data_IF_199422557445
#
_entry.id   IF_199422557445
#
_cell.length_a   1.000
_cell.length_b   1.000
_cell.length_c   1.000
_cell.angle_alpha   90.00
_cell.angle_beta   90.00
_cell.angle_gamma   90.00
#
_symmetry.space_group_name_H-M   'P 1'
#
loop_
_entity.id
_entity.type
_entity.pdbx_description
1 polymer ?
#
# COMPACT_ATOMS: atom_id res chain seq x y z
N UNK A 1 52.56 -48.43 28.66
CA UNK A 1 52.27 -48.04 27.90
C UNK A 1 50.50 -47.30 27.22
N UNK A 2 50.19 -46.55 26.27
CA UNK A 2 49.47 -45.33 26.32
C UNK A 2 48.00 -45.73 26.61
N UNK A 3 46.88 -45.35 27.49
CA UNK A 3 45.49 -45.54 27.06
C UNK A 3 45.19 -44.59 26.35
N UNK A 4 44.50 -44.70 25.42
CA UNK A 4 43.58 -43.98 24.18
C UNK A 4 42.49 -43.45 24.46
N UNK A 5 42.18 -42.51 24.91
CA UNK A 5 41.03 -42.05 25.23
C UNK A 5 40.69 -41.25 23.85
N UNK A 6 38.82 -42.12 23.60
CA UNK A 6 38.70 -41.33 22.28
C UNK A 6 37.88 -40.26 22.69
N UNK A 7 38.37 -39.05 22.02
CA UNK A 7 37.41 -37.66 21.67
C UNK A 7 36.63 -37.75 20.83
N UNK A 8 35.11 -37.98 21.34
CA UNK A 8 33.96 -37.80 20.88
C UNK A 8 34.17 -36.21 20.11
N UNK A 9 33.94 -35.71 18.92
CA UNK A 9 34.22 -34.67 18.41
C UNK A 9 32.08 -34.11 18.13
N UNK A 10 32.04 -33.29 18.66
CA UNK A 10 30.60 -33.11 18.80
C UNK A 10 30.27 -32.12 17.96
N UNK A 11 30.15 -32.44 16.34
CA UNK A 11 30.31 -31.57 15.14
C UNK A 11 28.62 -30.84 15.39
N UNK A 12 28.86 -29.02 15.99
CA UNK A 12 27.52 -28.42 16.26
C UNK A 12 27.51 -28.03 15.02
N UNK A 13 26.56 -28.26 14.39
CA UNK A 13 26.17 -27.87 12.36
C UNK A 13 25.41 -25.98 13.19
N UNK A 14 26.07 -25.35 13.12
CA UNK A 14 24.46 -24.29 13.07
C UNK A 14 23.87 -24.63 12.00
N UNK A 15 22.41 -24.48 12.03
CA UNK A 15 21.20 -24.74 11.59
C UNK A 15 21.41 -22.77 11.34
N UNK A 16 22.05 -22.78 10.18
CA UNK A 16 21.65 -21.48 9.47
C UNK A 16 20.45 -21.24 8.99
N UNK A 17 19.60 -20.65 9.50
CA UNK A 17 18.21 -20.13 9.00
C UNK A 17 18.84 -20.13 7.68
N UNK A 18 18.51 -20.34 6.48
CA UNK A 18 18.73 -20.32 5.10
C UNK A 18 17.38 -18.54 5.11
N UNK A 19 18.42 -17.62 5.10
CA UNK A 19 17.92 -16.66 4.14
C UNK A 19 17.70 -16.52 3.28
N UNK A 20 15.90 -16.17 2.64
CA UNK A 20 15.42 -16.63 1.40
C UNK A 20 15.85 -15.17 0.66
N UNK A 21 17.07 -15.56 -0.24
CA UNK A 21 17.81 -14.19 -0.82
C UNK A 21 16.62 -14.49 -2.00
N UNK A 22 15.51 -14.25 -2.83
CA UNK A 22 15.41 -13.87 -4.22
C UNK A 22 15.89 -12.95 -5.11
N UNK A 23 16.46 -13.63 -6.39
CA UNK A 23 16.88 -12.86 -7.31
C UNK A 23 16.05 -11.84 -8.41
N UNK A 24 16.11 -10.72 -8.56
CA UNK A 24 15.90 -10.01 -9.86
C UNK A 24 16.73 -9.77 -10.79
N UNK A 25 15.88 -10.02 -11.32
CA UNK A 25 16.70 -10.13 -13.03
C UNK A 25 16.29 -8.46 -14.10
N UNK A 26 16.94 -8.45 -14.88
CA UNK A 26 16.48 -7.24 -15.94
C UNK A 26 16.85 -7.72 -17.09
N UNK A 27 16.50 -7.46 -18.32
CA UNK A 27 16.43 -7.25 -19.90
C UNK A 27 15.95 -5.85 -20.22
N UNK A 28 16.65 -5.81 -21.69
CA UNK A 28 15.65 -4.34 -22.49
C UNK A 28 15.35 -5.82 -23.68
N UNK A 29 13.74 -5.44 -23.48
CA UNK A 29 13.31 -5.88 -24.66
C UNK A 29 12.84 -4.64 -25.94
N UNK A 30 12.71 -5.40 -27.19
CA UNK A 30 12.00 -4.65 -28.61
C UNK A 30 11.88 -5.37 -29.44
N UNK A 31 10.89 -6.07 -29.82
CA UNK A 31 10.47 -6.68 -31.05
C UNK A 31 11.89 -7.15 -32.27
N UNK A 32 11.88 -5.93 -32.78
CA UNK A 32 13.26 -6.03 -33.95
C UNK A 32 14.36 -6.39 -33.46
N UNK A 33 14.33 -6.51 -31.88
CA UNK A 33 15.49 -7.32 -31.35
C UNK A 33 15.28 -8.83 -30.94
N UNK A 34 16.80 -9.46 -31.31
CA UNK A 34 16.76 -11.19 -30.65
C UNK A 34 16.57 -11.24 -29.34
N UNK A 35 15.82 -12.10 -28.88
CA UNK A 35 15.43 -12.38 -27.59
C UNK A 35 16.53 -12.67 -26.96
N UNK A 36 17.00 -11.41 -26.10
CA UNK A 36 18.33 -11.04 -25.04
C UNK A 36 17.85 -12.43 -23.51
N UNK A 37 18.79 -13.05 -23.08
CA UNK A 37 18.59 -13.53 -21.19
C UNK A 37 17.95 -12.63 -20.62
N UNK A 38 17.79 -12.52 -19.58
CA UNK A 38 17.76 -11.85 -18.49
C UNK A 38 19.59 -11.77 -17.85
N UNK A 39 19.79 -10.69 -17.27
CA UNK A 39 20.91 -10.70 -16.85
C UNK A 39 20.50 -10.13 -14.70
N UNK A 40 21.31 -10.72 -13.62
CA UNK A 40 21.23 -10.36 -12.59
C UNK A 40 21.05 -8.80 -12.63
N UNK A 41 20.08 -8.14 -11.85
CA UNK A 41 19.94 -6.98 -11.56
C UNK A 41 20.09 -6.63 -10.02
N UNK A 42 19.82 -7.49 -9.24
CA UNK A 42 19.58 -7.56 -7.53
C UNK A 42 19.20 -8.41 -7.09
N UNK A 43 19.66 -9.08 -5.68
CA UNK A 43 19.27 -9.78 -5.06
C UNK A 43 18.39 -8.77 -3.79
N UNK A 44 17.04 -9.58 -3.37
CA UNK A 44 16.49 -9.40 -2.94
C UNK A 44 16.69 -9.96 -1.06
N UNK A 45 17.51 -9.31 -0.01
CA UNK A 45 17.48 -9.68 1.05
C UNK A 45 16.27 -9.19 1.78
N UNK A 46 15.35 -10.37 2.51
CA UNK A 46 14.10 -10.15 3.73
C UNK A 46 14.96 -10.48 4.84
N UNK A 47 14.66 -9.60 5.87
CA UNK A 47 15.07 -9.29 7.25
C UNK A 47 13.74 -8.98 8.15
N UNK A 48 13.32 -10.07 9.18
CA UNK A 48 12.42 -10.11 10.13
C UNK A 48 11.50 -11.17 9.79
N UNK A 49 10.43 -10.92 10.61
CA UNK A 49 9.77 -12.29 10.19
C UNK A 49 8.11 -11.50 10.75
N UNK A 50 7.18 -12.29 9.84
CA UNK A 50 5.68 -11.93 9.66
C UNK A 50 5.45 -10.42 9.38
N UNK A 51 4.57 -9.62 10.00
CA UNK A 51 3.76 -8.24 9.03
C UNK A 51 5.10 -7.14 8.76
N UNK A 52 5.95 -7.49 10.12
CA UNK A 52 7.45 -6.62 10.06
C UNK A 52 8.51 -7.20 9.43
N UNK A 53 8.07 -8.00 8.18
CA UNK A 53 9.31 -8.50 6.97
C UNK A 53 9.92 -6.83 6.23
N UNK A 54 11.06 -6.62 6.41
CA UNK A 54 11.59 -5.30 5.50
C UNK A 54 12.44 -6.23 4.29
N UNK A 55 12.54 -5.81 3.31
CA UNK A 55 12.79 -6.42 2.28
C UNK A 55 13.93 -5.11 1.78
N UNK A 56 15.00 -5.48 1.33
CA UNK A 56 16.33 -4.39 0.80
C UNK A 56 16.78 -5.08 -0.36
N UNK A 57 16.92 -4.47 -1.55
CA UNK A 57 17.47 -5.16 -2.64
C UNK A 57 19.34 -4.18 -2.59
N UNK A 58 20.12 -5.81 -3.02
CA UNK A 58 21.50 -5.76 -2.81
C UNK A 58 21.59 -5.22 -4.72
N UNK A 59 22.12 -4.50 -5.04
CA UNK A 59 22.77 -3.93 -6.53
C UNK A 59 23.17 -5.41 -6.82
N UNK A 60 23.40 -5.71 -7.87
CA UNK A 60 24.21 -6.72 -8.75
C UNK A 60 25.66 -5.65 -8.94
N UNK A 61 26.73 -6.44 -9.19
CA UNK A 61 28.25 -5.49 -9.88
C UNK A 61 28.02 -5.56 -11.26
N UNK A 62 27.12 -6.23 -11.89
CA UNK A 62 27.06 -5.99 -13.36
C UNK A 62 26.07 -5.36 -13.81
N UNK A 63 25.62 -4.25 -12.85
CA UNK A 63 24.03 -3.93 -13.10
C UNK A 63 24.31 -2.57 -13.67
N UNK A 64 25.45 -2.03 -13.30
CA UNK A 64 25.75 -0.30 -14.12
C UNK A 64 26.25 -0.55 -15.80
N UNK A 65 27.23 -1.91 -15.56
CA UNK A 65 27.34 -1.99 -16.86
C UNK A 65 26.53 -2.09 -17.55
N UNK A 66 26.00 -3.48 -17.38
CA UNK A 66 24.01 -3.45 -18.03
C UNK A 66 23.73 -2.68 -18.46
N UNK A 67 23.17 -1.83 -17.73
CA UNK A 67 22.50 -0.55 -18.09
C UNK A 67 23.08 0.61 -19.47
N UNK A 68 24.27 0.73 -19.20
CA UNK A 68 24.90 1.21 -20.87
C UNK A 68 24.96 0.11 -21.43
N UNK A 69 24.86 -1.03 -21.55
CA UNK A 69 24.92 -1.79 -22.90
C UNK A 69 23.14 -1.36 -23.30
N UNK A 70 22.28 -1.52 -22.05
CA UNK A 70 20.94 -1.42 -23.02
C UNK A 70 20.62 -0.29 -23.26
N UNK A 71 21.48 1.32 -22.71
CA UNK A 71 21.40 2.74 -23.67
C UNK A 71 21.89 2.39 -24.60
N UNK A 72 22.85 1.97 -25.15
CA UNK A 72 23.45 1.88 -26.62
C UNK A 72 22.38 1.41 -27.37
N UNK A 73 21.98 0.08 -27.22
CA UNK A 73 20.77 -1.05 -27.62
C UNK A 73 19.50 -0.04 -28.11
N UNK A 74 18.86 0.65 -27.31
CA UNK A 74 17.88 1.08 -26.92
C UNK A 74 18.66 2.93 -28.19
N UNK A 75 19.72 2.46 -28.29
CA UNK A 75 19.80 4.56 -29.46
C UNK A 75 18.86 4.05 -30.45
N UNK A 76 17.71 4.75 -30.72
CA UNK A 76 17.20 5.18 -31.83
C UNK A 76 15.66 4.27 -31.90
N UNK A 77 15.49 3.39 -31.39
CA UNK A 77 14.47 2.59 -31.15
C UNK A 77 13.18 3.49 -30.39
N UNK A 78 12.32 3.08 -30.30
CA UNK A 78 10.92 3.49 -29.98
C UNK A 78 10.32 2.54 -29.36
N UNK A 79 10.09 2.68 -28.09
CA UNK A 79 8.79 1.53 -27.70
C UNK A 79 9.40 0.29 -26.99
N UNK A 80 11.09 0.59 -26.80
CA UNK A 80 11.74 -0.23 -26.14
C UNK A 80 11.13 -0.19 -24.80
N UNK A 81 11.06 -1.67 -24.07
CA UNK A 81 10.64 -2.07 -22.76
C UNK A 81 12.29 -2.47 -21.90
N UNK A 82 12.29 -2.04 -20.32
CA UNK A 82 12.86 -2.25 -19.43
C UNK A 82 12.13 -3.24 -19.12
N UNK A 83 12.65 -4.36 -18.75
CA UNK A 83 11.60 -5.37 -18.33
C UNK A 83 12.69 -5.93 -16.76
N UNK A 84 11.89 -6.29 -15.98
CA UNK A 84 12.37 -6.90 -14.48
C UNK A 84 11.51 -8.00 -14.36
N UNK A 85 12.54 -8.85 -14.10
CA UNK A 85 11.91 -10.25 -13.50
C UNK A 85 12.03 -10.77 -12.08
N UNK A 86 11.28 -11.65 -11.56
CA UNK A 86 11.18 -12.08 -10.31
C UNK A 86 11.68 -13.98 -10.42
N UNK A 87 12.72 -14.00 -10.06
CA UNK A 87 13.01 -15.50 -9.62
C UNK A 87 12.28 -16.31 -9.04
N UNK A 88 11.42 -17.52 -9.20
CA UNK A 88 11.52 -18.23 -8.32
C UNK A 88 12.12 -19.65 -8.37
N UNK A 89 12.15 -19.92 -7.01
CA UNK A 89 13.07 -21.56 -6.87
C UNK A 89 12.56 -22.63 -7.62
N UNK A 90 11.34 -22.63 -7.89
CA UNK A 90 10.71 -24.08 -8.15
C UNK A 90 10.60 -23.65 -9.68
N UNK A 91 10.82 -22.73 -10.56
CA UNK A 91 10.73 -22.34 -12.09
C UNK A 91 11.95 -23.02 -12.84
N UNK A 92 11.98 -23.42 -14.19
CA UNK A 92 12.92 -24.19 -14.74
C UNK A 92 13.11 -23.33 -15.78
N UNK A 93 12.50 -22.02 -15.90
CA UNK A 93 13.12 -21.42 -17.19
C UNK A 93 12.53 -19.85 -16.93
N UNK A 94 13.50 -18.86 -17.62
CA UNK A 94 13.11 -17.61 -17.55
C UNK A 94 11.88 -16.93 -17.96
N UNK A 95 11.16 -18.03 -18.51
CA UNK A 95 9.77 -17.73 -19.52
C UNK A 95 8.46 -17.89 -18.46
N UNK A 96 9.23 -18.68 -16.92
CA UNK A 96 8.01 -18.85 -16.10
C UNK A 96 8.48 -17.45 -15.37
N UNK A 97 9.47 -16.29 -15.26
CA UNK A 97 9.41 -15.84 -13.97
C UNK A 97 8.43 -14.45 -14.31
N UNK A 98 7.88 -14.19 -13.04
CA UNK A 98 7.18 -12.93 -13.24
C UNK A 98 7.99 -11.61 -13.57
N UNK A 99 7.26 -11.08 -14.55
CA UNK A 99 8.17 -10.05 -15.66
C UNK A 99 7.16 -8.47 -15.10
N UNK A 100 7.83 -7.62 -15.26
CA UNK A 100 7.15 -6.34 -15.10
C UNK A 100 8.14 -5.42 -16.00
N UNK A 101 7.37 -4.53 -16.88
CA UNK A 101 7.66 -3.91 -17.64
C UNK A 101 7.99 -2.30 -17.64
N UNK A 102 8.80 -1.66 -17.82
CA UNK A 102 8.67 0.14 -18.17
C UNK A 102 9.01 0.62 -19.84
N UNK A 103 8.64 1.60 -20.06
CA UNK A 103 9.12 2.36 -21.11
C UNK A 103 10.76 2.21 -21.09
N UNK A 104 11.95 2.01 -21.78
CA UNK A 104 13.40 1.93 -21.38
C UNK A 104 13.77 3.76 -21.75
N UNK A 105 13.05 4.79 -22.47
CA UNK A 105 12.98 5.91 -22.50
C UNK A 105 13.01 6.51 -20.97
N UNK A 106 12.34 6.32 -19.90
CA UNK A 106 11.94 6.69 -18.98
C UNK A 106 12.78 6.51 -17.70
N UNK A 107 14.05 5.63 -18.41
CA UNK A 107 15.35 5.37 -17.19
C UNK A 107 16.39 6.62 -17.34
N UNK A 108 16.63 7.36 -18.49
CA UNK A 108 17.68 8.06 -18.10
C UNK A 108 17.26 9.29 -17.26
N UNK A 109 15.69 9.91 -17.11
CA UNK A 109 15.60 10.92 -16.10
C UNK A 109 14.52 10.29 -15.14
N UNK A 110 14.83 8.97 -14.97
CA UNK A 110 14.28 8.68 -13.72
C UNK A 110 15.39 9.11 -12.21
N UNK A 111 14.83 9.58 -11.13
CA UNK A 111 15.52 9.90 -10.25
C UNK A 111 15.07 8.83 -8.95
N UNK A 112 13.54 8.00 -9.11
CA UNK A 112 13.40 7.19 -8.02
C UNK A 112 13.02 6.09 -9.03
N UNK A 113 12.70 4.72 -7.96
CA UNK A 113 12.19 3.56 -8.59
C UNK A 113 11.34 2.87 -7.27
N UNK A 114 10.41 2.07 -7.79
CA UNK A 114 9.37 1.44 -6.28
C UNK A 114 8.96 -0.22 -7.30
N UNK A 115 10.16 -0.71 -6.11
CA UNK A 115 9.29 -2.19 -6.33
C UNK A 115 8.48 -2.93 -5.16
N UNK A 116 7.25 -3.59 -5.87
CA UNK A 116 5.97 -4.28 -4.77
C UNK A 116 6.19 -5.62 -5.26
N UNK A 117 6.62 -6.49 -4.15
CA UNK A 117 7.02 -7.85 -4.19
C UNK A 117 5.15 -8.34 -3.65
N UNK A 118 4.48 -9.38 -4.67
CA UNK A 118 3.55 -9.58 -3.84
C UNK A 118 3.85 -11.02 -3.47
N UNK A 119 3.63 -11.24 -2.17
CA UNK A 119 3.34 -12.46 -1.30
C UNK A 119 2.56 -13.77 -1.13
N UNK A 120 2.32 -14.63 -1.36
CA UNK A 120 0.93 -15.61 -1.11
C UNK A 120 0.89 -15.68 0.21
N UNK A 121 -0.26 -16.58 1.11
CA UNK A 121 -0.59 -17.46 2.35
C UNK A 121 0.58 -17.12 2.97
N UNK A 122 1.39 -18.03 2.28
CA UNK A 122 2.75 -18.64 3.07
C UNK A 122 4.56 -17.97 3.18
N UNK A 123 3.48 -16.85 2.18
CA UNK A 123 5.16 -15.87 2.74
C UNK A 123 5.95 -15.79 1.50
N UNK A 124 5.47 -16.65 0.71
CA UNK A 124 6.54 -17.20 -0.72
C UNK A 124 5.91 -15.52 -1.64
N UNK A 125 7.26 -15.55 -2.64
CA UNK A 125 7.10 -14.38 -3.36
C UNK A 125 6.36 -14.92 -4.95
N UNK A 126 5.08 -13.87 -5.24
CA UNK A 126 4.76 -15.02 -6.71
C UNK A 126 4.71 -14.12 -7.92
N UNK A 127 4.71 -12.52 -7.05
CA UNK A 127 4.62 -11.89 -8.58
C UNK A 127 5.27 -10.64 -7.89
N UNK A 128 5.98 -9.39 -9.17
CA UNK A 128 6.55 -8.36 -8.97
C UNK A 128 5.91 -7.22 -9.73
N UNK A 129 5.80 -5.68 -9.20
CA UNK A 129 5.17 -5.06 -9.83
C UNK A 129 6.66 -3.98 -10.06
N UNK A 130 7.12 -3.03 -11.28
CA UNK A 130 8.03 -2.02 -10.98
C UNK A 130 7.60 -1.00 -12.02
N UNK A 131 7.95 -0.12 -10.90
CA UNK A 131 7.99 0.90 -11.46
C UNK A 131 9.08 2.47 -11.37
N UNK A 132 9.23 3.25 -11.97
CA UNK A 132 10.36 4.65 -12.23
C UNK A 132 9.38 5.79 -12.35
N UNK A 133 10.17 6.99 -11.49
CA UNK A 133 10.26 8.32 -11.59
C UNK A 133 10.99 9.00 -11.48
N UNK A 134 10.42 10.48 -12.00
CA UNK A 134 9.13 10.72 -12.61
C UNK A 134 8.92 10.35 -14.04
N UNK A 135 7.79 9.69 -13.90
CA UNK A 135 7.06 9.67 -15.57
C UNK A 135 6.18 10.69 -16.06
N UNK A 136 5.98 11.02 -17.01
CA UNK A 136 4.85 11.89 -17.39
C UNK A 136 3.37 11.98 -16.94
N UNK A 137 2.38 12.58 -17.29
CA UNK A 137 1.29 12.04 -16.98
C UNK A 137 0.56 11.48 -18.22
N UNK A 138 0.95 11.55 -19.11
CA UNK A 138 0.73 10.92 -20.26
C UNK A 138 1.20 9.80 -20.80
N UNK A 139 2.63 9.46 -19.82
CA UNK A 139 3.13 8.06 -20.11
C UNK A 139 3.92 8.67 -21.30
N UNK A 140 4.28 9.32 -22.03
CA UNK A 140 5.05 9.55 -23.12
C UNK A 140 6.67 9.64 -22.96
N UNK A 141 7.29 9.28 -23.41
CA UNK A 141 8.78 9.43 -23.72
C UNK A 141 9.28 10.83 -24.17
N UNK A 142 9.97 11.46 -23.04
CA UNK A 142 10.77 12.83 -23.38
C UNK A 142 10.75 12.71 -24.29
N UNK A 143 10.79 13.94 -25.11
CA UNK A 143 11.21 14.05 -26.52
C UNK A 143 12.51 14.95 -26.38
N UNK A 144 13.13 14.22 -26.96
CA UNK A 144 14.82 14.21 -26.95
C UNK A 144 14.53 15.80 -27.93
N UNK A 145 15.13 16.95 -27.70
CA UNK A 145 15.18 18.32 -28.04
C UNK A 145 15.82 18.81 -29.42
N UNK A 146 15.08 18.96 -29.92
CA UNK A 146 15.46 19.46 -31.73
C UNK A 146 16.96 19.62 -31.65
N UNK A 147 17.72 20.41 -30.46
CA UNK A 147 18.71 21.14 -30.75
C UNK A 147 20.02 19.55 -30.19
N UNK A 148 19.37 18.31 -29.95
CA UNK A 148 20.63 17.43 -30.00
C UNK A 148 20.57 16.36 -31.09
N UNK A 149 21.42 17.32 -32.09
CA UNK A 149 21.99 16.99 -33.27
C UNK A 149 22.86 16.61 -33.32
N UNK A 150 23.67 15.04 -33.90
CA UNK A 150 24.28 14.96 -34.69
C UNK A 150 26.01 14.93 -33.76
N UNK A 151 25.54 15.10 -32.27
CA UNK A 151 26.70 15.05 -31.54
C UNK A 151 26.29 14.96 -29.84
N UNK A 152 25.31 14.67 -29.66
CA UNK A 152 24.63 14.69 -28.22
C UNK A 152 25.00 13.06 -27.79
N UNK A 153 25.40 13.31 -26.60
CA UNK A 153 25.61 11.80 -25.88
C UNK A 153 24.17 10.97 -25.94
N UNK A 154 24.42 9.67 -25.86
CA UNK A 154 23.64 8.96 -26.30
C UNK A 154 22.82 8.88 -24.63
N UNK A 155 21.68 9.08 -24.33
CA UNK A 155 20.97 8.97 -23.69
C UNK A 155 21.06 8.04 -22.02
N UNK A 156 22.02 8.22 -21.33
CA UNK A 156 22.65 6.89 -20.73
C UNK A 156 22.01 6.61 -19.11
N UNK A 157 21.74 5.69 -19.40
CA UNK A 157 21.09 4.78 -18.29
C UNK A 157 21.68 4.50 -16.75
N UNK A 158 21.47 4.85 -16.18
CA UNK A 158 22.05 4.91 -14.73
C UNK A 158 21.68 4.46 -13.80
N UNK A 159 22.40 3.83 -12.69
CA UNK A 159 21.90 2.62 -11.23
C UNK A 159 20.71 4.33 -10.94
N UNK A 160 19.45 3.79 -10.26
CA UNK A 160 18.65 5.03 -9.72
C UNK A 160 19.12 4.36 -8.13
N UNK A 161 19.47 5.72 -7.60
CA UNK A 161 20.10 5.65 -6.19
C UNK A 161 18.75 5.50 -5.20
N UNK A 162 17.66 5.92 -5.85
CA UNK A 162 16.25 6.02 -4.44
C UNK A 162 15.37 5.16 -5.02
N UNK A 163 15.49 3.70 -4.44
CA UNK A 163 14.83 2.48 -4.64
C UNK A 163 13.83 2.17 -3.30
N UNK A 164 12.78 2.02 -3.80
CA UNK A 164 11.93 1.76 -2.48
C UNK A 164 11.22 0.93 -2.98
N UNK A 165 11.22 -0.68 -1.64
CA UNK A 165 10.66 -2.24 -1.92
C UNK A 165 9.84 -2.41 -1.05
N UNK A 166 8.31 -2.75 -1.32
CA UNK A 166 7.07 -3.41 -0.33
C UNK A 166 6.98 -4.49 -0.85
N UNK A 167 6.79 -5.40 0.54
CA UNK A 167 6.35 -6.13 0.42
C UNK A 167 4.59 -6.47 0.49
N UNK A 168 3.89 -7.21 0.04
CA UNK A 168 2.70 -6.67 -0.33
C UNK A 168 2.07 -8.37 0.13
N UNK A 169 1.34 -8.85 1.30
CA UNK A 169 0.96 -9.78 1.95
C UNK A 169 -0.49 -9.38 1.67
N UNK A 170 -1.28 -11.30 1.09
CA UNK A 170 -3.19 -11.26 1.08
C UNK A 170 -3.48 -10.92 2.54
N UNK A 171 -4.62 -9.80 1.73
CA UNK A 171 -4.94 -9.36 2.81
C UNK A 171 -6.77 -9.90 3.11
N UNK A 172 -7.36 -10.53 3.73
CA UNK A 172 -8.47 -10.64 3.98
C UNK A 172 -9.83 -9.29 3.54
N UNK A 173 -10.47 -9.60 3.17
CA UNK A 173 -11.59 -8.55 2.53
C UNK A 173 -12.41 -8.44 4.04
N UNK A 174 -13.01 -7.25 4.22
CA UNK A 174 -13.26 -6.94 5.49
C UNK A 174 -15.10 -8.10 5.33
N UNK A 175 -15.20 -8.77 6.31
CA UNK A 175 -16.79 -9.54 6.37
C UNK A 175 -17.93 -8.76 5.76
N UNK A 176 -18.65 -9.22 5.52
CA UNK A 176 -20.00 -8.58 5.10
C UNK A 176 -20.98 -8.43 6.52
N UNK A 177 -21.44 -7.03 6.33
CA UNK A 177 -22.58 -6.79 7.62
C UNK A 177 -23.77 -7.67 7.12
N UNK A 178 -23.80 -9.14 7.59
CA UNK A 178 -25.19 -9.66 7.90
C UNK A 178 -26.20 -8.76 8.88
N UNK A 179 -27.30 -9.03 8.26
CA UNK A 179 -28.44 -8.26 9.37
C UNK A 179 -28.69 -9.23 10.82
N UNK A 180 -28.28 -8.76 11.86
CA UNK A 180 -28.60 -8.81 13.22
C UNK A 180 -30.21 -9.30 12.69
N UNK A 181 -30.71 -10.56 13.36
CA UNK A 181 -31.94 -11.34 13.04
C UNK A 181 -32.84 -10.50 14.04
N UNK A 182 -33.83 -9.88 13.71
CA UNK A 182 -34.61 -9.65 15.19
C UNK A 182 -34.56 -10.53 16.61
N UNK A 183 -34.62 -9.86 17.17
CA UNK A 183 -35.36 -10.48 18.62
C UNK A 183 -36.03 -11.00 18.62
N UNK A 184 -35.97 -12.67 18.79
CA UNK A 184 -36.79 -13.75 19.22
C UNK A 184 -37.88 -13.32 20.58
N UNK A 185 -39.01 -13.72 20.95
CA UNK A 185 -39.40 -14.26 22.08
C UNK A 185 -38.93 -15.42 22.81
N UNK A 186 -39.42 -16.05 23.89
CA UNK A 186 -39.09 -17.38 24.42
C UNK A 186 -39.88 -18.35 23.29
N UNK A 187 -40.91 -17.84 22.41
CA UNK A 187 -41.86 -18.70 21.72
C UNK A 187 -41.78 -18.16 20.42
N UNK A 188 -40.32 -18.02 19.90
CA UNK A 188 -40.43 -17.19 18.68
C UNK A 188 -41.12 -16.61 17.69
N UNK A 189 -41.43 -15.52 17.80
CA UNK A 189 -41.74 -14.57 17.78
C UNK A 189 -40.74 -13.21 17.41
N UNK A 190 -41.36 -12.52 16.65
CA UNK A 190 -40.37 -11.10 16.45
C UNK A 190 -40.80 -10.49 17.95
N UNK A 191 -40.15 -9.79 18.41
CA UNK A 191 -40.00 -9.06 19.45
C UNK A 191 -40.65 -7.15 18.63
N UNK A 192 -42.05 -7.62 18.58
CA UNK A 192 -42.44 -5.86 18.49
C UNK A 192 -41.96 -4.60 19.35
N UNK A 193 -41.43 -3.74 18.94
CA UNK A 193 -40.99 -2.45 19.31
C UNK A 193 -42.31 -2.21 20.11
N UNK A 194 -41.82 -1.40 21.32
CA UNK A 194 -42.93 -1.13 22.50
C UNK A 194 -43.92 -0.02 21.41
N UNK A 195 -45.03 -0.25 21.56
CA UNK A 195 -45.49 0.97 20.77
C UNK A 195 -45.52 2.53 21.04
N UNK A 196 -44.80 3.12 20.37
CA UNK A 196 -44.85 5.09 20.64
C UNK A 196 -46.59 5.48 21.06
N UNK A 197 -46.10 6.09 22.66
CA UNK A 197 -47.54 6.75 23.04
C UNK A 197 -47.17 8.06 22.11
N UNK A 198 -48.78 8.24 21.45
CA UNK A 198 -49.05 9.70 20.83
C UNK A 198 -48.61 10.91 21.65
N UNK A 199 -48.18 11.90 21.04
CA UNK A 199 -48.35 13.55 21.85
C UNK A 199 -49.87 13.82 23.17
N UNK A 200 -50.77 13.62 22.32
CA UNK A 200 -51.72 13.71 22.96
C UNK A 200 -51.99 12.70 24.37
N UNK A 201 -51.90 11.45 23.90
CA UNK A 201 -51.47 10.31 25.40
C UNK A 201 -50.50 11.16 26.23
N UNK A 202 -49.56 11.42 25.96
CA UNK A 202 -48.21 11.54 26.63
C UNK A 202 -48.76 13.36 27.73
N UNK A 203 -49.23 13.74 26.68
CA UNK A 203 -49.26 15.52 26.96
C UNK A 203 -50.88 16.21 27.48
N UNK A 204 -51.89 15.07 26.94
CA UNK A 204 -53.14 15.90 27.69
C UNK A 204 -53.37 16.73 28.86
N UNK A 205 -52.97 15.68 30.02
CA UNK A 205 -52.73 16.30 31.51
C UNK A 205 -52.38 17.48 31.51
N UNK A 206 -51.14 18.15 31.25
CA UNK A 206 -50.65 19.22 30.69
C UNK A 206 -51.36 20.54 30.27
N UNK A 207 -52.07 20.06 28.78
CA UNK A 207 -52.98 20.92 28.40
C UNK A 207 -54.02 21.08 29.44
N UNK A 208 -54.75 20.50 29.72
CA UNK A 208 -55.92 20.64 30.64
C UNK A 208 -55.10 21.13 32.16
N UNK A 209 -54.06 21.59 32.34
CA UNK A 209 -53.30 22.30 33.97
C UNK A 209 -53.51 23.52 33.42
N UNK A 210 -52.93 23.73 31.96
CA UNK A 210 -52.91 25.24 31.28
C UNK A 210 -53.85 25.84 31.09
N UNK A 211 -54.97 24.91 30.06
CA UNK A 211 -56.21 25.90 30.42
C UNK A 211 -56.65 26.06 31.72
N UNK A 212 -57.04 24.89 32.74
CA UNK A 212 -57.33 25.77 33.84
C UNK A 212 -56.91 27.08 34.88
N UNK A 213 -55.63 26.92 34.29
CA UNK A 213 -55.09 27.64 34.86
C UNK A 213 -55.02 29.48 34.24
N UNK A 214 -55.08 29.21 32.81
CA UNK A 214 -55.50 30.06 31.91
C UNK A 214 -57.00 30.96 31.93
N UNK A 215 -58.00 29.78 32.81
CA UNK A 215 -59.26 29.84 32.70
C UNK A 215 -59.25 30.95 34.54
N UNK A 216 -58.58 30.49 35.69
CA UNK A 216 -58.94 30.95 36.90
C UNK A 216 -57.26 31.83 37.18
N UNK A 217 -56.93 32.12 35.80
CA UNK A 217 -55.87 33.61 36.30
C UNK A 217 -56.45 34.85 35.96
N UNK A 218 -56.44 35.59 37.05
CA UNK A 218 -56.72 37.06 37.28
C UNK A 218 -56.41 37.40 35.53
N UNK A 219 -57.08 38.25 34.78
CA UNK A 219 -56.86 39.07 33.97
C UNK A 219 -55.56 40.09 34.33
N UNK A 220 -54.20 39.88 33.98
CA UNK A 220 -53.76 41.64 34.15
C UNK A 220 -54.45 42.76 34.11
N UNK A 221 -54.16 43.46 35.14
CA UNK A 221 -54.50 44.69 35.41
C UNK A 221 -53.64 45.64 34.79
N UNK A 222 -54.16 46.27 34.03
CA UNK A 222 -54.08 47.70 33.12
C UNK A 222 -52.89 48.52 34.12
N UNK A 223 -51.68 48.66 33.66
CA UNK A 223 -50.95 49.13 34.16
C UNK A 223 -50.63 51.11 34.80
N UNK A 224 -50.93 50.89 36.01
CA UNK A 224 -50.51 52.08 36.79
C UNK A 224 -49.48 52.34 37.98
N UNK A 225 -48.34 52.75 37.81
CA UNK A 225 -47.61 53.46 38.92
C UNK A 225 -46.62 52.92 39.54
N UNK A 226 -45.32 53.56 39.61
CA UNK A 226 -44.93 53.24 40.92
C UNK A 226 -43.18 52.76 40.94
N UNK A 227 -42.74 53.46 40.34
CA UNK A 227 -40.75 52.97 40.25
C UNK A 227 -40.00 53.24 41.43
N UNK A 228 -38.59 52.38 41.68
CA UNK A 228 -37.16 52.93 41.87
C UNK A 228 -37.17 51.72 43.10
N UNK A 229 -35.95 51.47 43.13
CA UNK A 229 -34.44 51.65 42.75
C UNK A 229 -33.78 50.15 42.88
N UNK A 230 -33.03 50.14 41.73
CA UNK A 230 -32.14 48.75 42.01
C UNK A 230 -30.53 49.62 41.68
N UNK A 231 -30.00 49.16 42.78
CA UNK A 231 -28.29 49.49 42.91
C UNK A 231 -27.48 48.55 43.24
N UNK A 232 -26.59 48.11 43.09
CA UNK A 232 -25.04 47.59 43.50
C UNK A 232 -24.58 45.85 43.71
N UNK A 233 -23.60 46.18 43.17
CA UNK A 233 -23.15 44.58 43.39
C UNK A 233 -22.57 43.50 41.70
N UNK A 234 -22.25 43.99 41.52
CA UNK A 234 -20.67 43.43 41.02
C UNK A 234 -19.98 42.06 41.52
N UNK A 235 -18.88 41.10 40.65
CA UNK A 235 -18.54 41.52 39.83
C UNK A 235 -17.67 40.53 38.75
N UNK A 236 -17.63 40.67 37.09
CA UNK A 236 -16.01 40.16 37.04
C UNK A 236 -15.38 38.61 37.21
#
# INVERSE_FOLDING_TARGET
>A
MFSRYAQLVLLVCPLLAAASALRVHHRLFHPSLPAAPFAERATLQLSGSGPATVAHLVLSETYADDLRDFAATAEGLKDALYQVALEHSADQDQTQWATSSVLACHLPSSTSESFTVHLDQNGNPFSLDYFVGPVPRDGACPKRGRKASAGSSPAQFRPIVNTTVVLRSPTFPPLPALRVPPPITAEGKPVEPPKEKSFLEKYWMYAVIALVALTFAPSPAEEESGGRGRGSGGGR
#
